data_IF_280912247189
#
_entry.id   IF_280912247189
#
_cell.length_a   1.000
_cell.length_b   1.000
_cell.length_c   1.000
_cell.angle_alpha   90.00
_cell.angle_beta   90.00
_cell.angle_gamma   90.00
#
_symmetry.space_group_name_H-M   'P 1'
#
loop_
_entity.id
_entity.type
_entity.pdbx_description
1 polymer ?
#
# COMPACT_ATOMS: atom_id res chain seq x y z
N UNK A 1 -13.34 8.01 1.79
CA UNK A 1 -12.75 9.11 1.88
C UNK A 1 -12.17 9.63 0.48
N UNK A 2 -10.99 8.60 0.30
CA UNK A 2 -9.97 8.84 -0.78
C UNK A 2 -10.75 8.95 -2.08
N UNK A 3 -11.28 7.67 -2.57
CA UNK A 3 -12.40 7.87 -3.49
C UNK A 3 -13.20 9.22 -3.58
N UNK A 4 -13.57 9.58 -2.59
CA UNK A 4 -14.67 10.75 -2.90
C UNK A 4 -13.54 11.85 -2.38
N UNK A 5 -12.37 12.02 -2.64
CA UNK A 5 -11.40 12.95 -2.52
C UNK A 5 -11.14 12.97 -4.60
N UNK A 6 -10.88 11.68 -4.87
CA UNK A 6 -10.80 11.55 -6.67
C UNK A 6 -11.74 11.94 -6.82
N UNK A 7 -13.36 11.72 -7.04
CA UNK A 7 -14.62 11.70 -7.34
C UNK A 7 -14.76 13.31 -7.35
N UNK A 8 -14.54 13.89 -6.26
CA UNK A 8 -14.31 15.35 -6.05
C UNK A 8 -13.18 16.27 -7.42
N UNK A 9 -12.63 15.69 -7.17
CA UNK A 9 -11.16 16.43 -8.18
C UNK A 9 -11.96 15.98 -9.78
N UNK A 10 -12.30 15.49 -10.36
CA UNK A 10 -12.70 14.89 -11.41
C UNK A 10 -13.96 15.87 -11.68
N UNK A 11 -14.86 16.08 -10.55
CA UNK A 11 -16.14 16.91 -10.77
C UNK A 11 -15.71 18.14 -11.09
N UNK A 12 -14.51 18.92 -10.30
CA UNK A 12 -13.23 20.34 -10.48
C UNK A 12 -13.41 20.41 -11.36
N UNK A 13 -12.44 19.09 -11.97
CA UNK A 13 -11.89 19.08 -13.67
C UNK A 13 -12.80 19.39 -14.76
N UNK A 14 -13.95 18.72 -14.02
CA UNK A 14 -15.22 18.64 -15.48
C UNK A 14 -15.62 20.14 -15.48
N UNK A 15 -15.83 20.83 -13.96
CA UNK A 15 -16.07 22.39 -14.23
C UNK A 15 -15.06 23.18 -14.68
N UNK A 16 -13.65 23.24 -14.48
CA UNK A 16 -12.69 23.53 -15.37
C UNK A 16 -12.59 23.57 -17.07
N UNK A 17 -13.03 22.65 -16.96
CA UNK A 17 -13.14 22.44 -18.54
C UNK A 17 -14.60 23.11 -19.49
N UNK A 18 -15.44 22.85 -18.67
CA UNK A 18 -16.76 23.67 -19.23
C UNK A 18 -16.53 25.35 -19.12
N UNK A 19 -15.79 25.92 -18.06
CA UNK A 19 -15.88 27.14 -18.00
C UNK A 19 -14.77 27.74 -18.85
N UNK A 20 -13.70 26.78 -18.99
CA UNK A 20 -12.65 27.24 -20.06
C UNK A 20 -13.00 27.26 -21.57
N UNK A 21 -13.99 26.36 -22.07
CA UNK A 21 -14.64 26.37 -23.08
C UNK A 21 -15.43 27.21 -23.50
N UNK A 22 -16.02 27.87 -22.71
CA UNK A 22 -17.47 28.63 -22.17
C UNK A 22 -16.81 30.59 -22.57
N UNK A 23 -15.70 30.37 -21.79
CA UNK A 23 -15.19 31.47 -21.41
C UNK A 23 -14.45 31.97 -22.60
N UNK A 24 -13.26 30.90 -23.28
CA UNK A 24 -12.28 31.22 -23.98
C UNK A 24 -11.91 30.39 -24.92
N UNK A 25 -13.40 30.04 -25.78
CA UNK A 25 -13.36 28.75 -26.60
C UNK A 25 -11.94 27.83 -26.34
N UNK A 26 -11.34 27.12 -25.72
CA UNK A 26 -10.61 26.47 -26.06
C UNK A 26 -10.98 25.12 -24.88
N UNK A 27 -10.64 23.84 -26.16
CA UNK A 27 -11.49 22.71 -25.98
C UNK A 27 -10.52 21.90 -25.14
N UNK A 28 -10.73 21.51 -23.70
CA UNK A 28 -9.70 20.83 -22.67
C UNK A 28 -9.71 19.48 -23.22
N UNK A 29 -10.83 18.95 -23.80
CA UNK A 29 -11.33 17.26 -23.65
C UNK A 29 -10.40 16.52 -24.38
N UNK A 30 -9.12 16.78 -24.52
CA UNK A 30 -7.98 16.23 -25.30
C UNK A 30 -6.97 15.53 -23.76
N UNK A 31 -7.19 16.50 -22.38
CA UNK A 31 -6.51 15.88 -21.19
C UNK A 31 -7.14 15.16 -20.28
N UNK A 32 -8.66 14.89 -20.49
CA UNK A 32 -9.34 14.34 -19.76
C UNK A 32 -8.78 13.13 -19.08
N UNK A 33 -8.46 11.75 -20.45
CA UNK A 33 -7.81 10.71 -20.27
C UNK A 33 -6.51 10.80 -19.27
N UNK A 34 -5.52 11.67 -19.66
CA UNK A 34 -4.13 11.83 -19.16
C UNK A 34 -4.91 12.42 -17.50
N UNK A 35 -5.66 13.49 -17.41
CA UNK A 35 -5.48 14.00 -16.31
C UNK A 35 -6.40 12.66 -15.39
N UNK A 36 -7.40 12.20 -15.83
CA UNK A 36 -8.39 11.10 -15.02
C UNK A 36 -7.08 9.72 -14.47
N UNK A 37 -6.21 10.05 -15.33
CA UNK A 37 -4.97 8.59 -15.11
C UNK A 37 -4.41 9.44 -14.26
N UNK A 38 -3.53 10.73 -14.09
CA UNK A 38 -2.79 11.37 -13.06
C UNK A 38 -3.56 11.11 -11.76
N UNK A 39 -4.80 11.63 -11.82
CA UNK A 39 -5.73 11.54 -10.22
C UNK A 39 -5.58 10.56 -10.10
N UNK A 40 -5.97 9.34 -10.48
CA UNK A 40 -6.05 7.38 -10.50
C UNK A 40 -4.62 7.10 -9.47
N UNK A 41 -3.78 7.40 -10.09
CA UNK A 41 -2.50 7.15 -9.72
C UNK A 41 -1.69 7.97 -8.59
N UNK A 42 -2.42 8.75 -8.47
CA UNK A 42 -2.12 9.67 -7.13
C UNK A 42 -2.90 9.42 -5.86
N UNK A 43 -4.28 9.33 -6.30
CA UNK A 43 -4.80 8.50 -5.02
C UNK A 43 -4.95 7.39 -4.75
N UNK A 44 -4.51 6.30 -5.49
CA UNK A 44 -5.18 4.97 -5.82
C UNK A 44 -3.34 4.16 -5.64
N UNK A 45 -2.99 4.61 -6.52
CA UNK A 45 -1.82 3.94 -7.03
C UNK A 45 -0.19 4.44 -6.00
N UNK A 46 -0.75 5.02 -5.31
CA UNK A 46 0.35 5.55 -4.46
C UNK A 46 0.20 5.17 -2.70
N UNK A 47 1.37 5.02 -2.24
CA UNK A 47 1.60 4.53 -0.71
C UNK A 47 1.05 6.11 0.10
N UNK A 48 -0.08 5.84 1.23
CA UNK A 48 -0.16 7.48 1.97
C UNK A 48 0.08 7.14 3.59
N UNK A 49 1.01 7.79 3.93
CA UNK A 49 1.32 7.82 5.44
C UNK A 49 0.11 8.16 5.81
N UNK A 50 -0.54 7.27 6.94
CA UNK A 50 -1.55 7.32 7.84
C UNK A 50 -1.26 6.91 9.04
N UNK A 51 -2.14 7.63 9.85
CA UNK A 51 -2.55 6.92 11.38
C UNK A 51 -2.92 5.98 11.98
N UNK A 52 -2.91 4.99 11.76
CA UNK A 52 -3.86 3.66 11.83
C UNK A 52 -3.96 3.62 13.69
N UNK A 53 -5.31 3.32 13.89
CA UNK A 53 -5.98 2.68 15.40
C UNK A 53 -5.56 0.98 15.15
N UNK A 54 -5.43 0.26 16.68
CA UNK A 54 -5.15 -1.19 16.50
C UNK A 54 -6.21 -1.70 16.15
N UNK A 55 -7.59 -0.84 16.39
CA UNK A 55 -8.75 -1.76 15.60
C UNK A 55 -9.28 -1.59 14.18
N UNK A 56 -8.53 -0.93 13.66
CA UNK A 56 -8.57 -0.93 12.05
C UNK A 56 -7.80 -1.82 11.47
N UNK A 57 -7.20 -2.81 11.80
CA UNK A 57 -6.10 -4.04 11.95
C UNK A 57 -7.24 -4.83 12.33
N UNK A 58 -7.50 -5.27 10.72
CA UNK A 58 -8.26 -6.48 10.78
C UNK A 58 -8.11 -8.29 10.73
N UNK A 59 -6.85 -8.13 10.02
CA UNK A 59 -6.24 -9.47 9.57
C UNK A 59 -5.36 -9.54 10.74
N UNK A 60 -4.48 -10.91 10.96
CA UNK A 60 -3.22 -11.11 11.52
C UNK A 60 -2.14 -10.45 10.90
N UNK A 61 -1.24 -9.75 11.25
CA UNK A 61 -0.04 -8.82 10.54
C UNK A 61 0.90 -10.61 10.24
N UNK A 62 1.45 -9.85 8.97
CA UNK A 62 2.81 -11.22 8.56
C UNK A 62 3.87 -10.30 8.10
N UNK A 63 5.13 -10.79 8.39
CA UNK A 63 6.02 -9.76 8.76
C UNK A 63 6.68 -10.64 7.25
N UNK A 64 6.87 -9.50 6.09
CA UNK A 64 7.04 -9.69 4.73
C UNK A 64 8.93 -9.88 5.06
N UNK A 65 9.92 -9.09 5.39
CA UNK A 65 11.36 -9.20 5.38
C UNK A 65 11.55 -9.20 6.85
N UNK A 66 12.91 -9.83 6.99
CA UNK A 66 13.23 -9.63 8.15
C UNK A 66 15.16 -8.90 7.79
N UNK A 67 15.57 -8.47 8.73
CA UNK A 67 16.75 -7.96 8.15
C UNK A 67 17.49 -8.08 9.36
N UNK A 68 18.77 -8.97 9.36
CA UNK A 68 19.80 -9.11 10.61
C UNK A 68 21.12 -7.78 10.30
N UNK A 69 20.73 -6.74 11.04
CA UNK A 69 21.73 -5.35 10.67
C UNK A 69 23.30 -5.88 10.63
N UNK A 70 23.98 -7.00 11.06
CA UNK A 70 24.95 -7.52 11.45
C UNK A 70 25.68 -7.51 10.46
N UNK A 71 24.81 -8.78 9.41
CA UNK A 71 25.14 -9.63 8.31
C UNK A 71 24.14 -9.35 6.62
N UNK A 72 23.19 -8.41 6.87
CA UNK A 72 22.57 -7.62 6.06
C UNK A 72 23.17 -6.49 4.90
N UNK A 73 23.48 -6.88 3.50
CA UNK A 73 23.92 -6.55 2.36
C UNK A 73 22.88 -5.30 1.77
N UNK A 74 23.84 -4.79 0.81
CA UNK A 74 23.05 -3.86 -0.05
C UNK A 74 21.76 -4.73 -0.74
N UNK A 75 22.61 -5.81 -1.18
CA UNK A 75 20.89 -6.74 -2.14
C UNK A 75 20.48 -7.00 -1.13
N UNK A 76 19.94 -6.95 0.09
CA UNK A 76 18.95 -7.46 0.52
C UNK A 76 18.38 -6.43 0.94
N UNK A 77 18.49 -4.85 0.77
CA UNK A 77 18.09 -3.38 0.65
C UNK A 77 17.27 -2.82 -0.16
N UNK A 78 17.61 -4.14 -1.80
CA UNK A 78 17.04 -3.54 -2.61
C UNK A 78 15.44 -3.67 -2.67
N UNK A 79 14.99 -4.41 -1.94
CA UNK A 79 13.15 -4.80 -2.01
C UNK A 79 13.14 -5.98 -0.85
N UNK A 80 12.23 -6.53 -1.01
CA UNK A 80 11.33 -7.75 -0.79
C UNK A 80 11.15 -8.47 -1.68
N UNK A 81 11.30 -10.11 -1.94
CA UNK A 81 11.12 -10.72 -2.72
C UNK A 81 9.61 -11.36 -2.57
N UNK A 82 8.99 -11.91 -3.00
CA UNK A 82 7.60 -11.95 -2.89
C UNK A 82 7.13 -12.91 -1.62
N UNK A 83 6.63 -12.34 -0.90
CA UNK A 83 6.65 -13.00 0.65
C UNK A 83 4.84 -13.39 1.02
N UNK A 84 4.67 -14.66 0.53
CA UNK A 84 3.12 -14.84 0.89
C UNK A 84 2.74 -14.34 2.36
N UNK A 85 1.47 -14.12 1.99
CA UNK A 85 0.57 -13.30 3.53
C UNK A 85 -1.21 -14.20 3.72
N UNK A 86 -1.49 -14.75 4.41
CA UNK A 86 -2.40 -15.52 4.35
C UNK A 86 -3.57 -14.94 5.91
N UNK A 87 -4.68 -14.54 5.36
CA UNK A 87 -5.39 -14.06 7.05
C UNK A 87 -7.27 -14.32 6.46
N UNK A 88 -7.70 -14.72 7.13
CA UNK A 88 -9.37 -14.64 7.58
C UNK A 88 -9.51 -13.65 8.87
N UNK A 89 -10.63 -13.43 8.49
CA UNK A 89 -11.89 -12.50 9.80
C UNK A 89 -12.74 -13.05 10.67
N UNK A 90 -12.85 -12.81 11.70
CA UNK A 90 -14.31 -13.32 12.41
C UNK A 90 -15.45 -13.00 12.02
N UNK A 91 -15.71 -11.62 11.89
CA UNK A 91 -16.70 -11.28 11.73
C UNK A 91 -16.60 -10.64 10.49
N UNK A 92 -17.90 -10.26 9.52
CA UNK A 92 -17.73 -9.93 8.47
C UNK A 92 -17.56 -8.19 8.33
N UNK A 93 -16.40 -7.91 7.63
CA UNK A 93 -15.82 -6.88 7.45
C UNK A 93 -15.04 -6.62 6.44
N UNK A 94 -15.41 -5.00 6.01
CA UNK A 94 -14.90 -4.72 5.01
C UNK A 94 -13.63 -4.25 4.52
N UNK A 95 -12.38 -5.12 3.78
CA UNK A 95 -11.27 -4.67 3.37
C UNK A 95 -10.82 -3.51 2.48
N UNK A 96 -10.22 -2.06 3.08
CA UNK A 96 -10.06 -1.05 2.11
C UNK A 96 -8.44 -0.84 2.00
N UNK A 97 -7.81 -1.87 2.08
CA UNK A 97 -6.56 -1.73 1.80
C UNK A 97 -5.20 -2.97 2.83
N UNK A 98 -4.02 -2.46 2.18
CA UNK A 98 -3.04 -3.01 3.08
C UNK A 98 -2.53 -2.12 3.70
N UNK A 99 -1.66 -2.63 4.66
CA UNK A 99 -0.85 -1.71 5.66
C UNK A 99 0.73 -1.92 6.04
N UNK A 100 1.56 -1.28 6.08
CA UNK A 100 2.79 -1.78 6.61
C UNK A 100 3.58 -0.68 7.55
N UNK A 101 3.76 -1.12 8.04
CA UNK A 101 5.04 -1.10 9.13
C UNK A 101 5.91 -1.39 9.65
N UNK A 102 7.08 -1.55 10.47
CA UNK A 102 8.18 -1.65 11.19
C UNK A 102 8.59 -2.22 12.30
N UNK A 103 9.58 -3.01 12.73
CA UNK A 103 9.73 -3.18 14.29
C UNK A 103 11.19 -3.13 14.05
N UNK A 104 12.04 -2.28 15.09
CA UNK A 104 13.68 -2.49 15.12
C UNK A 104 14.10 -3.35 16.73
N UNK A 105 14.49 -3.98 16.69
CA UNK A 105 15.39 -4.79 17.83
C UNK A 105 16.36 -4.23 18.16
N UNK A 106 17.03 -3.74 19.46
CA UNK A 106 17.78 -3.12 19.95
C UNK A 106 18.80 -4.46 21.00
N UNK A 107 18.91 -5.71 20.35
CA UNK A 107 19.54 -7.13 20.98
C UNK A 107 21.03 -7.24 21.47
N UNK A 108 21.38 -5.53 21.04
CA UNK A 108 23.35 -6.26 21.24
C UNK A 108 23.71 -7.22 20.18
N UNK A 109 24.79 -7.48 19.96
CA UNK A 109 25.61 -8.80 19.46
C UNK A 109 25.22 -10.38 19.73
N UNK A 110 25.96 -11.63 19.32
CA UNK A 110 25.65 -12.76 20.30
C UNK A 110 27.09 -12.70 21.09
N UNK A 111 28.50 -11.96 20.71
CA UNK A 111 29.11 -11.60 21.62
C UNK A 111 28.93 -10.63 22.78
N UNK A 112 28.31 -9.92 22.36
CA UNK A 112 27.57 -8.80 23.66
C UNK A 112 26.22 -8.56 23.21
N UNK A 113 25.47 -9.59 23.97
CA UNK A 113 24.43 -9.00 24.08
C UNK A 113 24.10 -8.16 24.71
N UNK A 114 22.77 -7.44 24.37
CA UNK A 114 21.88 -6.43 25.07
C UNK A 114 21.20 -7.08 26.61
N UNK A 115 21.39 -6.50 27.96
CA UNK A 115 20.82 -6.91 29.08
C UNK A 115 19.50 -6.88 29.19
N UNK A 116 18.85 -6.24 28.11
CA UNK A 116 17.35 -6.11 27.95
C UNK A 116 17.44 -5.69 26.79
N UNK A 117 16.28 -6.60 25.73
CA UNK A 117 16.39 -6.29 24.24
C UNK A 117 15.00 -5.04 24.55
N UNK A 118 14.88 -3.98 23.73
CA UNK A 118 13.89 -3.08 23.41
C UNK A 118 13.94 -3.06 22.04
N UNK A 119 12.54 -2.85 22.09
CA UNK A 119 12.01 -3.10 20.54
C UNK A 119 11.35 -1.43 20.06
N UNK A 120 11.79 -0.98 19.11
CA UNK A 120 10.98 0.39 18.66
C UNK A 120 10.04 -0.58 17.60
N UNK A 121 8.55 -0.33 17.60
CA UNK A 121 7.83 -0.59 16.76
C UNK A 121 6.50 0.54 16.53
N UNK A 122 6.59 0.61 14.94
CA UNK A 122 5.38 1.50 14.71
C UNK A 122 3.70 1.09 14.29
N UNK A 123 4.05 -0.46 14.92
CA UNK A 123 2.53 -1.00 14.81
C UNK A 123 1.45 0.15 15.22
N UNK A 124 -0.27 0.10 14.93
CA UNK A 124 -0.95 0.89 15.10
C UNK A 124 -1.39 0.27 16.38
N UNK A 125 -1.14 -0.51 17.59
CA UNK A 125 -1.35 -0.71 18.29
C UNK A 125 -0.19 -0.24 19.40
N UNK A 126 0.66 0.22 19.13
CA UNK A 126 1.70 0.83 19.87
C UNK A 126 1.24 2.23 20.20
N UNK A 127 1.12 2.98 19.08
CA UNK A 127 0.67 4.60 19.37
C UNK A 127 1.59 5.24 18.20
N UNK A 128 1.55 6.45 18.33
CA UNK A 128 2.17 7.52 17.54
C UNK A 128 3.56 7.50 17.17
N UNK A 129 3.66 7.71 16.13
CA UNK A 129 4.85 7.39 15.44
C UNK A 129 4.96 8.71 14.42
N UNK A 130 6.48 9.77 14.04
CA UNK A 130 6.26 9.92 13.08
C UNK A 130 6.31 9.38 11.89
N UNK A 131 6.46 8.23 11.74
CA UNK A 131 6.20 7.29 10.72
C UNK A 131 4.93 6.84 10.39
N UNK A 132 4.23 6.87 11.21
CA UNK A 132 2.75 6.36 11.10
C UNK A 132 2.92 4.60 10.29
N UNK A 133 1.95 4.85 9.20
CA UNK A 133 2.16 3.37 8.79
C UNK A 133 1.73 3.90 7.09
N UNK A 134 2.08 2.94 6.26
CA UNK A 134 2.03 3.39 4.95
C UNK A 134 1.15 2.37 4.21
N UNK A 135 -0.42 3.04 4.16
CA UNK A 135 -1.45 2.13 3.45
C UNK A 135 -1.69 2.48 2.04
N UNK A 136 -1.93 0.99 1.51
CA UNK A 136 -1.62 0.80 0.18
C UNK A 136 -3.55 0.70 0.01
N UNK A 137 -4.22 1.58 -0.36
CA UNK A 137 -5.33 1.49 -1.18
C UNK A 137 -6.48 0.73 -1.68
N UNK A 138 -7.40 -0.20 -1.65
CA UNK A 138 -8.04 -0.89 -2.61
C UNK A 138 -8.60 0.18 -3.77
N UNK A 139 -8.44 0.05 -5.08
CA UNK A 139 -10.13 1.07 -6.16
C UNK A 139 -11.31 0.52 -5.33
N UNK A 140 -11.46 -0.98 -4.90
CA UNK A 140 -12.85 -1.89 -4.59
C UNK A 140 -12.49 -2.65 -3.38
N UNK A 141 -13.19 -1.74 -2.24
CA UNK A 141 -13.27 -2.36 -1.15
C UNK A 141 -13.55 -4.37 -1.03
N UNK A 142 -13.43 -4.55 -0.52
CA UNK A 142 -13.49 -6.17 -0.20
C UNK A 142 -14.14 -6.53 1.03
N UNK A 143 -15.67 -6.84 0.26
CA UNK A 143 -16.48 -7.04 1.65
C UNK A 143 -15.85 -9.25 1.87
N UNK A 144 -15.50 -9.27 3.36
CA UNK A 144 -15.58 -10.50 3.78
C UNK A 144 -16.28 -10.86 4.87
N UNK A 145 -16.90 -12.76 4.33
CA UNK A 145 -17.66 -13.01 5.62
C UNK A 145 -16.55 -13.87 6.49
N UNK A 146 -17.34 -14.60 7.22
CA UNK A 146 -16.38 -15.46 8.28
C UNK A 146 -16.18 -16.53 7.65
N UNK A 147 -15.24 -16.89 8.25
CA UNK A 147 -14.37 -18.18 7.45
C UNK A 147 -13.51 -18.06 5.72
N UNK A 148 -14.00 -16.95 5.04
CA UNK A 148 -13.42 -16.45 3.96
C UNK A 148 -11.96 -15.95 4.17
N UNK A 149 -10.75 -16.72 2.74
CA UNK A 149 -9.27 -16.25 3.26
C UNK A 149 -8.49 -15.47 2.12
N UNK A 150 -7.92 -14.64 2.29
CA UNK A 150 -7.84 -13.89 1.47
C UNK A 150 -6.11 -14.34 1.65
N UNK A 151 -5.51 -14.54 0.44
CA UNK A 151 -4.52 -15.19 0.20
C UNK A 151 -3.12 -14.08 -0.99
N UNK A 152 -2.09 -14.26 -0.69
CA UNK A 152 -1.27 -13.37 -1.76
C UNK A 152 0.35 -13.25 -1.51
N UNK A 153 0.75 -12.41 -2.43
CA UNK A 153 2.03 -12.25 -1.95
C UNK A 153 2.37 -10.48 -2.12
N UNK A 154 3.42 -10.00 -0.92
CA UNK A 154 3.58 -8.63 -1.54
C UNK A 154 5.15 -8.57 -1.77
N UNK A 155 5.72 -7.57 -3.01
CA UNK A 155 6.95 -7.85 -3.42
C UNK A 155 7.14 -6.55 -3.28
N UNK A 156 8.12 -5.83 -2.96
CA UNK A 156 8.82 -4.54 -2.96
C UNK A 156 9.79 -4.63 -4.20
N UNK A 157 10.26 -3.45 -5.17
CA UNK A 157 11.37 -3.10 -5.63
C UNK A 157 11.60 -1.90 -5.65
N UNK A 158 13.04 -1.86 -5.68
CA UNK A 158 13.50 -0.45 -5.97
C UNK A 158 13.15 -0.03 -7.45
N UNK A 159 13.18 1.20 -7.77
CA UNK A 159 12.50 1.83 -8.86
C UNK A 159 13.68 1.69 -9.83
N UNK A 160 12.97 1.46 -11.01
CA UNK A 160 14.18 1.60 -12.22
C UNK A 160 13.77 2.04 -13.48
N UNK A 161 14.83 2.35 -13.84
CA UNK A 161 15.05 3.85 -14.82
C UNK A 161 13.55 2.86 -16.43
N UNK A 162 12.36 3.24 -16.60
CA UNK A 162 11.85 2.93 -17.56
C UNK A 162 11.77 4.00 -19.14
N UNK A 163 11.04 3.45 -19.68
CA UNK A 163 10.96 5.05 -21.39
C UNK A 163 10.50 5.86 -20.75
N UNK A 164 9.26 6.13 -19.92
CA UNK A 164 8.93 7.07 -19.28
C UNK A 164 9.38 7.99 -18.30
N UNK A 165 10.00 7.72 -17.27
CA UNK A 165 10.39 7.88 -16.38
C UNK A 165 12.17 7.34 -15.81
N UNK A 166 12.55 8.78 -14.86
CA UNK A 166 14.64 8.20 -14.40
C UNK A 166 13.90 7.32 -13.04
N UNK A 167 14.22 6.06 -13.25
CA UNK A 167 14.21 5.37 -11.86
C UNK A 167 15.00 6.44 -10.43
N UNK A 168 14.74 5.83 -9.05
CA UNK A 168 14.89 6.40 -8.06
C UNK A 168 15.71 5.60 -7.26
N UNK A 169 16.31 5.48 -7.18
CA UNK A 169 17.72 4.94 -5.87
C UNK A 169 16.65 4.54 -4.74
N UNK A 170 15.89 5.48 -3.99
CA UNK A 170 15.28 6.01 -2.98
C UNK A 170 13.83 5.34 -2.87
N UNK A 171 13.17 5.24 -4.07
CA UNK A 171 12.07 4.83 -4.18
C UNK A 171 11.63 3.37 -4.69
N UNK A 172 10.54 2.93 -4.07
CA UNK A 172 10.49 1.38 -4.25
C UNK A 172 8.54 1.10 -4.82
N UNK A 173 8.85 0.22 -5.49
CA UNK A 173 7.15 0.15 -5.81
C UNK A 173 7.09 -1.10 -5.39
N UNK A 174 5.38 -0.76 -4.68
CA UNK A 174 5.05 -2.37 -4.33
C UNK A 174 3.81 -3.02 -4.82
N UNK A 175 3.91 -4.18 -5.18
CA UNK A 175 3.20 -5.03 -6.02
C UNK A 175 2.86 -6.23 -4.82
N UNK A 176 1.26 -5.82 -4.98
CA UNK A 176 0.37 -6.80 -3.73
C UNK A 176 -0.57 -7.64 -4.97
N UNK A 177 0.12 -9.16 -4.80
CA UNK A 177 -1.28 -9.90 -5.56
C UNK A 177 -1.79 -10.73 -4.67
N UNK A 178 -2.85 -10.87 -4.72
CA UNK A 178 -3.73 -11.69 -3.72
C UNK A 178 -5.45 -12.36 -4.34
N UNK A 179 -6.39 -12.80 -4.53
CA UNK A 179 -6.96 -13.42 -4.04
C UNK A 179 -7.76 -13.98 -3.27
N UNK A 180 -9.21 -14.25 -3.10
CA UNK A 180 -10.59 -14.52 -1.86
C UNK A 180 -10.82 -15.16 -2.43
N UNK A 181 -10.69 -16.51 -1.27
CA UNK A 181 -11.25 -17.96 -1.28
C UNK A 181 -12.73 -17.99 -0.61
N UNK A 182 -13.79 -17.68 -1.16
CA UNK A 182 -14.96 -17.92 -0.54
C UNK A 182 -15.10 -19.42 0.34
N UNK A 183 -16.05 -19.17 1.43
CA UNK A 183 -16.42 -20.27 2.09
C UNK A 183 -17.71 -21.44 1.33
N UNK A 184 -18.28 -21.04 0.55
CA UNK A 184 -19.24 -21.49 -0.28
C UNK A 184 -18.48 -20.96 -1.68
N UNK A 185 -17.37 -21.02 -1.92
CA UNK A 185 -17.31 -21.23 -3.81
C UNK A 185 -15.71 -21.46 -4.14
N UNK A 186 -15.31 -21.01 -5.11
CA UNK A 186 -13.92 -21.63 -5.91
C UNK A 186 -13.18 -20.20 -5.61
N UNK A 187 -11.92 -19.94 -5.61
CA UNK A 187 -10.74 -19.22 -5.24
C UNK A 187 -11.26 -17.83 -6.59
N UNK A 188 -11.47 -16.77 -6.20
CA UNK A 188 -11.68 -15.40 -7.00
C UNK A 188 -10.30 -15.24 -7.99
N UNK A 189 -10.07 -14.87 -9.25
CA UNK A 189 -9.71 -14.41 -10.15
C UNK A 189 -8.03 -13.75 -9.39
N UNK A 190 -6.71 -14.05 -9.42
CA UNK A 190 -5.91 -13.44 -8.95
C UNK A 190 -5.62 -12.03 -9.12
N UNK A 191 -6.01 -11.06 -8.26
CA UNK A 191 -5.54 -9.35 -8.87
C UNK A 191 -4.80 -9.08 -8.27
N UNK A 192 -3.51 -8.11 -8.98
CA UNK A 192 -2.52 -7.39 -9.06
C UNK A 192 -2.91 -5.98 -9.08
N UNK A 193 -2.29 -5.88 -8.04
CA UNK A 193 -2.13 -4.27 -7.57
C UNK A 193 -0.54 -3.62 -8.01
N UNK A 194 -0.18 -2.33 -8.71
CA UNK A 194 1.22 -2.43 -8.72
C UNK A 194 0.87 -0.66 -8.21
N UNK A 195 1.42 -0.24 -6.66
CA UNK A 195 1.51 0.96 -5.89
C UNK A 195 3.10 1.62 -6.63
N UNK A 196 3.41 2.28 -7.34
CA UNK A 196 4.61 3.48 -8.39
C UNK A 196 4.38 4.60 -7.16
N UNK A 197 5.45 5.09 -6.35
CA UNK A 197 5.60 5.74 -5.88
C UNK A 197 5.96 6.89 -6.81
N UNK A 198 5.34 8.12 -7.07
CA UNK A 198 5.54 9.20 -7.52
C UNK A 198 7.11 9.58 -7.97
#
# INVERSE_FOLDING_TARGET
QKLQDLDQSMGDWDTFTNETRNLYGVDMSCLDQPFEKEQRDYYLSSSIWCELNGDQVIGQPAAVKHMDLHTCTIKDALGVDPAPFSFTTDTPTKVSGFAGWFDTDFAGSEENPATEVVTLSTAPAIGYTHWGQQVFFLEDAIDLEPEDVITGTMEMTRQKVREDREGSERLYDVIVKFRVKRKEGGPSPLVTIVYEMP
#
